data_IF_732665849150
#
_entry.id   IF_732665849150
#
_cell.length_a   1.000
_cell.length_b   1.000
_cell.length_c   1.000
_cell.angle_alpha   90.00
_cell.angle_beta   90.00
_cell.angle_gamma   90.00
#
_symmetry.space_group_name_H-M   'P 1'
#
loop_
_entity.id
_entity.type
_entity.pdbx_description
1 polymer ?
#
# COMPACT_ATOMS: atom_id res chain seq x y z
N UNK A 1 -23.26 17.90 -14.49
CA UNK A 1 -21.97 18.91 -13.45
C UNK A 1 -22.43 18.32 -11.83
N UNK A 2 -21.76 16.88 -11.21
CA UNK A 2 -22.22 17.25 -9.92
C UNK A 2 -21.02 17.14 -9.12
N UNK A 3 -21.31 18.43 -8.52
CA UNK A 3 -20.09 18.54 -7.27
C UNK A 3 -20.56 19.32 -6.09
N UNK A 4 -21.92 18.59 -5.52
CA UNK A 4 -21.98 19.48 -4.36
C UNK A 4 -21.03 17.90 -3.15
N UNK A 5 -19.65 18.48 -2.70
CA UNK A 5 -18.85 18.05 -1.72
C UNK A 5 -19.37 18.47 -0.63
N UNK A 6 -19.77 17.72 0.45
CA UNK A 6 -20.00 18.18 2.18
C UNK A 6 -18.70 18.90 2.42
N UNK A 7 -17.51 18.44 1.85
CA UNK A 7 -16.29 18.42 2.54
C UNK A 7 -15.82 20.26 2.64
N UNK A 8 -15.33 20.70 3.31
CA UNK A 8 -14.67 22.04 2.86
C UNK A 8 -13.45 21.96 2.72
N UNK A 9 -12.46 21.32 3.06
CA UNK A 9 -11.08 20.62 3.12
C UNK A 9 -10.77 20.28 1.64
N UNK A 10 -9.82 20.63 1.42
CA UNK A 10 -9.40 20.16 -0.09
C UNK A 10 -9.05 18.93 -0.47
N UNK A 11 -9.49 18.28 -1.16
CA UNK A 11 -9.01 16.98 -1.78
C UNK A 11 -7.72 17.34 -2.61
N UNK A 12 -6.72 16.52 -2.39
CA UNK A 12 -5.28 16.35 -3.15
C UNK A 12 -5.67 15.40 -4.18
N UNK A 13 -4.92 15.35 -4.95
CA UNK A 13 -4.75 14.51 -6.44
C UNK A 13 -4.11 13.73 -6.14
N UNK A 14 -4.24 12.83 -5.59
CA UNK A 14 -3.51 11.28 -5.44
C UNK A 14 -2.22 10.93 -5.99
N UNK A 15 -2.65 11.43 -7.81
CA UNK A 15 -1.32 11.13 -8.65
C UNK A 15 -0.06 12.02 -8.44
N UNK A 16 -0.42 13.28 -7.58
CA UNK A 16 0.56 14.00 -7.40
C UNK A 16 1.02 14.11 -5.76
N UNK A 17 0.20 14.08 -5.03
CA UNK A 17 0.73 13.85 -3.31
C UNK A 17 0.19 12.99 -2.79
N UNK A 18 0.66 12.22 -1.74
CA UNK A 18 -0.04 11.49 -0.86
C UNK A 18 -0.94 11.48 0.02
N UNK A 19 -2.29 11.38 0.47
CA UNK A 19 -2.80 11.75 1.37
C UNK A 19 -3.26 10.79 2.55
N UNK A 20 -2.61 9.73 2.29
CA UNK A 20 -2.72 8.23 3.16
C UNK A 20 -1.88 7.50 2.68
N UNK A 21 -1.18 6.83 3.25
CA UNK A 21 -1.37 4.68 2.54
C UNK A 21 -1.78 4.08 3.85
N UNK A 22 -2.11 3.05 3.36
CA UNK A 22 -3.12 2.21 4.12
C UNK A 22 -2.41 0.84 3.75
N UNK A 23 -1.88 0.41 5.05
CA UNK A 23 -1.20 -0.86 5.37
C UNK A 23 -2.46 -2.24 5.75
N UNK A 24 -2.04 -3.49 4.63
CA UNK A 24 -3.39 -4.53 5.06
C UNK A 24 -2.48 -5.93 5.16
N UNK A 25 -2.65 -6.34 6.48
CA UNK A 25 -1.46 -7.55 6.82
C UNK A 25 -1.88 -8.45 5.61
N UNK A 26 -1.11 -9.57 5.42
CA UNK A 26 -1.22 -10.96 5.06
C UNK A 26 -0.55 -12.09 6.13
N UNK A 27 -1.15 -13.39 5.75
CA UNK A 27 -1.09 -13.98 6.13
C UNK A 27 0.22 -15.13 6.54
N UNK A 28 0.73 -15.09 4.66
CA UNK A 28 2.05 -15.67 4.06
C UNK A 28 2.72 -14.14 3.53
N UNK A 29 4.34 -14.77 3.47
CA UNK A 29 5.04 -13.87 2.51
C UNK A 29 4.63 -14.16 1.23
N UNK A 30 4.26 -14.86 0.51
CA UNK A 30 4.10 -14.85 -0.84
C UNK A 30 2.93 -13.97 -1.17
N UNK A 31 1.87 -14.13 -0.02
CA UNK A 31 0.70 -12.75 -0.18
C UNK A 31 0.98 -11.85 -0.82
N UNK A 32 1.77 -11.28 -0.17
CA UNK A 32 2.54 -9.89 -0.82
C UNK A 32 2.52 -9.57 -1.75
N UNK A 33 3.87 -10.49 -2.62
CA UNK A 33 3.73 -10.34 -4.18
C UNK A 33 2.37 -10.76 -4.67
N UNK A 34 1.45 -11.67 -4.10
CA UNK A 34 0.27 -12.19 -5.25
C UNK A 34 -0.72 -11.15 -5.18
N UNK A 35 -1.19 -9.81 -4.27
CA UNK A 35 -1.65 -8.88 -4.49
C UNK A 35 -0.98 -8.01 -5.08
N UNK A 36 0.07 -7.80 -5.26
CA UNK A 36 1.15 -6.30 -5.27
C UNK A 36 0.95 -6.80 -7.23
N UNK A 37 1.22 -7.92 -7.25
CA UNK A 37 1.01 -8.45 -8.76
C UNK A 37 -0.40 -8.70 -9.63
N UNK A 38 -1.86 -8.63 -8.77
CA UNK A 38 -2.86 -8.80 -9.17
C UNK A 38 -3.50 -7.01 -9.45
N UNK A 39 -2.80 -6.29 -8.33
CA UNK A 39 -3.18 -4.87 -8.65
C UNK A 39 -2.44 -4.41 -9.81
N UNK A 40 -1.22 -4.91 -10.20
CA UNK A 40 -0.44 -4.30 -11.54
C UNK A 40 -0.92 -5.18 -12.64
N UNK A 41 -1.76 -5.72 -12.59
CA UNK A 41 -2.62 -6.28 -13.85
C UNK A 41 -3.57 -5.83 -13.96
N UNK A 42 -4.77 -5.55 -13.16
CA UNK A 42 -5.77 -4.57 -12.96
C UNK A 42 -5.42 -3.22 -13.67
N UNK A 43 -4.28 -2.87 -13.77
CA UNK A 43 -3.95 -1.24 -14.21
C UNK A 43 -2.62 -0.52 -13.44
N UNK A 44 -2.94 -1.00 -11.76
CA UNK A 44 -2.23 -0.36 -10.79
C UNK A 44 -0.61 -0.52 -11.04
N UNK A 45 0.30 0.61 -10.48
CA UNK A 45 1.75 0.64 -10.53
C UNK A 45 2.02 0.23 -8.92
N UNK A 46 3.44 -1.05 -9.57
CA UNK A 46 4.02 -1.58 -8.64
C UNK A 46 4.92 -0.85 -7.93
N UNK A 47 4.62 -1.09 -6.73
CA UNK A 47 6.38 -0.29 -5.65
C UNK A 47 6.90 1.25 -6.11
N UNK A 48 5.74 1.97 -6.02
CA UNK A 48 6.03 3.67 -5.73
C UNK A 48 7.20 3.92 -4.66
N UNK A 49 6.78 3.04 -3.73
CA UNK A 49 8.28 3.35 -2.09
C UNK A 49 8.73 1.64 -2.66
N UNK A 50 10.35 1.55 -2.20
CA UNK A 50 11.28 0.91 -1.77
C UNK A 50 10.64 -0.73 -1.16
N UNK A 51 10.46 -1.60 -2.03
CA UNK A 51 10.27 -2.72 -0.85
C UNK A 51 10.90 -2.82 0.20
N UNK A 52 10.26 -3.47 0.77
CA UNK A 52 10.65 -3.75 2.66
C UNK A 52 10.99 -5.11 2.59
N UNK A 53 12.14 -5.37 2.82
CA UNK A 53 12.32 -6.88 3.44
C UNK A 53 13.38 -7.12 4.30
N UNK A 54 13.02 -7.05 5.67
CA UNK A 54 13.37 -7.24 6.69
C UNK A 54 13.56 -8.81 7.29
N UNK A 55 13.75 -9.97 6.88
CA UNK A 55 13.58 -11.13 6.76
C UNK A 55 12.68 -11.85 7.54
N UNK A 56 11.97 -10.74 8.73
CA UNK A 56 11.14 -10.85 9.57
C UNK A 56 9.46 -10.14 9.44
N UNK A 57 9.79 -9.15 8.21
CA UNK A 57 8.83 -8.51 7.67
C UNK A 57 9.37 -8.17 6.09
N UNK A 58 7.93 -8.27 5.52
CA UNK A 58 7.89 -8.16 4.16
C UNK A 58 6.75 -8.05 3.31
N UNK A 59 7.15 -6.06 2.83
CA UNK A 59 6.14 -4.97 2.26
C UNK A 59 6.19 -4.77 1.00
N UNK A 60 5.60 -4.64 0.24
CA UNK A 60 5.12 -3.77 -1.19
C UNK A 60 4.11 -3.33 -1.05
N UNK A 61 4.14 -2.40 -1.81
CA UNK A 61 2.72 -1.29 -2.01
C UNK A 61 2.57 -0.92 -3.57
N UNK A 62 1.23 -0.84 -4.14
CA UNK A 62 1.01 -0.54 -5.05
C UNK A 62 0.24 1.05 -5.27
N UNK A 63 0.46 1.69 -6.28
CA UNK A 63 -0.81 2.77 -6.76
C UNK A 63 -2.04 1.88 -7.46
N UNK A 64 -3.31 2.51 -7.19
CA UNK A 64 -4.54 2.03 -7.73
C UNK A 64 -4.62 3.27 -8.80
N UNK A 65 -6.01 2.98 -9.85
CA UNK A 65 -6.16 3.45 -10.75
C UNK A 65 -5.96 5.04 -10.59
N UNK A 66 -6.22 5.79 -9.46
CA UNK A 66 -6.42 6.55 -9.33
C UNK A 66 -5.21 7.52 -7.86
N UNK A 67 -4.20 6.52 -8.27
CA UNK A 67 -2.89 7.03 -7.55
C UNK A 67 -2.63 7.07 -5.95
N UNK A 68 -3.80 6.29 -5.52
CA UNK A 68 -3.74 6.07 -4.11
C UNK A 68 -2.71 5.20 -4.01
N UNK A 69 -1.90 5.16 -2.35
CA UNK A 69 -1.08 4.29 -2.03
C UNK A 69 -1.47 3.30 -1.32
N UNK A 70 -1.47 1.73 -1.82
CA UNK A 70 -2.00 0.57 -0.84
C UNK A 70 -0.43 0.08 -0.51
N UNK A 71 -0.58 -0.66 0.86
CA UNK A 71 0.90 -1.64 1.35
C UNK A 71 0.31 -2.76 1.59
N UNK A 72 0.87 -3.83 1.42
CA UNK A 72 0.37 -4.89 1.37
C UNK A 72 1.71 -5.52 2.45
N UNK A 73 1.55 -6.20 3.77
CA UNK A 73 2.43 -6.67 4.29
C UNK A 73 2.12 -7.48 5.20
N UNK A 74 3.61 -8.82 5.05
CA UNK A 74 3.18 -9.98 6.08
C UNK A 74 4.61 -9.39 7.16
N UNK A 75 3.94 -10.19 8.23
CA UNK A 75 5.45 -10.11 9.34
C UNK A 75 5.15 -11.37 10.40
N UNK A 76 6.48 -12.21 10.76
CA UNK A 76 6.80 -12.74 11.39
C UNK A 76 6.87 -12.67 13.05
N UNK A 77 6.32 -12.08 14.03
CA UNK A 77 6.69 -11.87 15.02
C UNK A 77 6.99 -12.52 16.14
N UNK A 78 7.56 -13.94 15.76
CA UNK A 78 8.44 -14.57 16.59
C UNK A 78 9.92 -14.52 16.04
N UNK A 79 10.25 -14.14 14.75
CA UNK A 79 11.58 -13.36 14.54
C UNK A 79 11.79 -12.31 14.35
N UNK A 80 10.87 -11.43 15.44
CA UNK A 80 10.75 -9.62 15.06
C UNK A 80 11.95 -9.60 16.00
N UNK A 81 13.03 -8.35 16.25
CA UNK A 81 13.60 -7.94 17.11
C UNK A 81 12.62 -7.42 18.64
N UNK A 82 13.68 -7.83 19.66
CA UNK A 82 13.08 -7.04 20.47
C UNK A 82 12.09 -5.68 20.38
N UNK A 83 11.65 -5.34 21.37
CA UNK A 83 11.17 -3.83 21.47
C UNK A 83 12.10 -2.89 21.77
N UNK A 84 12.14 -1.74 20.89
CA UNK A 84 13.52 -0.42 21.55
C UNK A 84 13.28 0.37 23.02
#
# INVERSE_FOLDING_TARGET
>A
MIRQCFIKKEIPNAKSVAQVMLAITRNAKGDVDTITNNATKAGGKADPNPVQDHGFMYSRSFEDLDGHIWESVWMDMSAAPPPQ
#
